data_IF_790742700443
#
_entry.id   IF_790742700443
#
_cell.length_a   1.000
_cell.length_b   1.000
_cell.length_c   1.000
_cell.angle_alpha   90.00
_cell.angle_beta   90.00
_cell.angle_gamma   90.00
#
_symmetry.space_group_name_H-M   'P 1'
#
loop_
_entity.id
_entity.type
_entity.pdbx_description
1 polymer ?
#
# COMPACT_ATOMS: atom_id res chain seq x y z
N UNK A 1 6.74 -46.10 5.85
CA UNK A 1 7.34 -45.74 6.78
C UNK A 1 6.46 -44.52 7.60
N UNK A 2 5.25 -44.76 8.32
CA UNK A 2 4.15 -44.01 8.62
C UNK A 2 5.13 -43.04 9.99
N UNK A 3 5.81 -42.01 9.63
CA UNK A 3 5.92 -41.08 10.25
C UNK A 3 4.75 -40.63 11.41
N UNK A 4 4.49 -41.12 12.54
CA UNK A 4 3.80 -40.33 13.33
C UNK A 4 4.41 -39.05 13.85
N UNK A 5 3.66 -38.09 13.72
CA UNK A 5 4.05 -36.77 13.93
C UNK A 5 3.51 -36.19 14.92
N UNK A 6 4.43 -36.64 16.05
CA UNK A 6 3.83 -36.45 17.59
C UNK A 6 3.87 -35.09 17.91
N UNK A 7 4.47 -34.09 17.24
CA UNK A 7 3.78 -32.65 17.56
C UNK A 7 3.02 -32.18 17.59
N UNK A 8 1.94 -32.59 17.08
CA UNK A 8 0.54 -32.05 17.39
C UNK A 8 0.27 -31.80 19.19
N UNK A 9 0.69 -32.50 19.84
CA UNK A 9 0.60 -32.70 21.15
C UNK A 9 1.69 -31.40 22.43
N UNK A 10 2.44 -30.77 21.53
CA UNK A 10 3.63 -29.26 21.87
C UNK A 10 2.46 -28.71 22.09
N UNK A 11 3.47 -27.87 22.66
CA UNK A 11 2.13 -26.24 22.44
C UNK A 11 2.14 -25.64 21.54
N UNK A 12 3.33 -25.96 20.63
CA UNK A 12 3.46 -25.07 19.06
C UNK A 12 2.11 -25.96 18.13
N UNK A 13 2.33 -26.99 18.75
CA UNK A 13 1.23 -28.02 17.78
C UNK A 13 -0.32 -27.85 17.72
N UNK A 14 -0.37 -27.32 19.27
CA UNK A 14 -1.37 -27.19 19.57
C UNK A 14 -1.86 -25.61 19.24
N UNK A 15 -1.14 -24.98 19.07
CA UNK A 15 -1.29 -23.34 18.69
C UNK A 15 -1.13 -23.33 17.00
N UNK A 16 0.01 -23.97 16.50
CA UNK A 16 -0.85 -24.39 15.00
C UNK A 16 -2.23 -24.46 14.09
N UNK A 17 -2.74 -25.74 15.53
CA UNK A 17 -3.82 -25.64 14.76
C UNK A 17 -5.05 -24.97 15.13
N UNK A 18 -4.88 -24.22 16.01
CA UNK A 18 -5.61 -23.38 16.76
C UNK A 18 -5.94 -22.41 15.63
N UNK A 19 -4.46 -21.64 15.29
CA UNK A 19 -4.34 -21.04 14.01
C UNK A 19 -4.89 -20.96 12.66
N UNK A 20 -4.73 -22.55 12.36
CA UNK A 20 -5.72 -23.38 11.26
C UNK A 20 -6.67 -23.56 11.37
N UNK A 21 -7.32 -23.23 12.44
CA UNK A 21 -8.70 -23.65 12.71
C UNK A 21 -9.69 -23.30 11.40
N UNK A 22 -10.91 -23.70 10.85
CA UNK A 22 -11.80 -23.19 10.33
C UNK A 22 -12.55 -22.18 11.24
N UNK A 23 -12.81 -22.50 12.57
CA UNK A 23 -13.35 -21.84 13.09
C UNK A 23 -12.85 -20.07 13.40
N UNK A 24 -11.71 -19.75 13.12
CA UNK A 24 -10.86 -18.92 13.19
C UNK A 24 -10.55 -18.23 11.83
N UNK A 25 -10.30 -18.99 10.68
CA UNK A 25 -10.32 -18.92 9.26
C UNK A 25 -11.79 -17.81 8.65
N UNK A 26 -12.44 -18.54 8.90
CA UNK A 26 -14.02 -17.79 8.20
C UNK A 26 -14.15 -16.32 9.34
N UNK A 27 -14.42 -16.23 10.48
CA UNK A 27 -14.79 -15.17 10.67
C UNK A 27 -13.62 -13.66 10.57
N UNK A 28 -12.35 -14.29 10.05
CA UNK A 28 -11.29 -13.49 9.57
C UNK A 28 -11.60 -12.95 8.39
N UNK A 29 -11.78 -14.41 7.41
CA UNK A 29 -11.80 -13.89 6.15
C UNK A 29 -13.09 -12.57 5.96
N UNK A 30 -14.39 -13.28 6.83
CA UNK A 30 -15.48 -12.07 7.01
C UNK A 30 -15.35 -10.96 7.20
N UNK A 31 -14.37 -10.68 8.25
CA UNK A 31 -13.55 -8.80 8.52
C UNK A 31 -12.49 -8.68 7.52
N UNK A 32 -12.06 -9.27 6.87
CA UNK A 32 -10.90 -8.84 5.50
C UNK A 32 -12.00 -8.38 4.50
N UNK A 33 -13.38 -9.20 4.25
CA UNK A 33 -14.11 -9.15 3.09
C UNK A 33 -14.84 -7.77 3.59
N UNK A 34 -15.20 -7.27 4.53
CA UNK A 34 -15.84 -6.40 5.07
C UNK A 34 -15.04 -5.03 4.83
N UNK A 35 -14.12 -5.18 5.43
CA UNK A 35 -12.90 -4.30 4.89
C UNK A 35 -12.45 -3.85 3.87
N UNK A 36 -12.60 -4.52 2.65
CA UNK A 36 -11.84 -4.64 1.70
C UNK A 36 -13.46 -4.38 1.04
N UNK A 37 -14.83 -4.04 0.99
CA UNK A 37 -16.02 -3.54 0.59
C UNK A 37 -15.99 -1.94 1.18
N UNK A 38 -15.53 -1.77 2.27
CA UNK A 38 -15.03 -0.29 2.90
C UNK A 38 -14.46 0.80 2.29
N UNK A 39 -12.90 -0.45 1.69
CA UNK A 39 -12.07 0.18 1.18
C UNK A 39 -12.84 0.69 -0.24
N UNK A 40 -13.55 -0.28 -1.07
CA UNK A 40 -13.83 -0.02 -2.32
C UNK A 40 -14.79 1.09 -2.10
N UNK A 41 -15.04 1.75 -1.37
CA UNK A 41 -16.06 2.80 -1.10
C UNK A 41 -15.55 3.80 -0.89
N UNK A 42 -14.59 4.02 0.14
CA UNK A 42 -13.93 5.24 0.20
C UNK A 42 -12.72 5.43 -1.24
N UNK A 43 -12.57 4.51 -1.69
CA UNK A 43 -11.75 5.00 -3.25
C UNK A 43 -12.83 5.01 -4.10
N UNK A 44 -14.35 4.96 -3.90
CA UNK A 44 -15.25 5.67 -4.75
C UNK A 44 -15.11 6.92 -4.41
N UNK A 45 -15.38 7.42 -3.38
CA UNK A 45 -15.55 8.83 -2.97
C UNK A 45 -14.83 9.96 -2.82
N UNK A 46 -13.49 9.60 -1.57
CA UNK A 46 -12.20 10.13 -1.66
C UNK A 46 -11.05 10.02 -2.57
N UNK A 47 -11.14 8.79 -3.64
CA UNK A 47 -9.94 8.52 -4.24
C UNK A 47 -9.40 7.54 -3.62
N UNK A 48 -8.59 7.16 -4.91
CA UNK A 48 -7.34 5.88 -4.66
C UNK A 48 -6.15 6.16 -3.18
N UNK A 49 -6.27 7.31 -3.23
CA UNK A 49 -4.82 7.69 -2.20
C UNK A 49 -5.52 7.75 -0.90
N UNK A 50 -6.64 8.24 -0.44
CA UNK A 50 -7.39 8.25 0.74
C UNK A 50 -7.91 6.60 1.28
N UNK A 51 -8.07 6.08 0.36
CA UNK A 51 -8.52 4.36 0.39
C UNK A 51 -6.95 3.80 0.67
N UNK A 52 -5.95 4.05 0.27
CA UNK A 52 -4.57 3.35 0.48
C UNK A 52 -3.99 3.92 1.80
N UNK A 53 -4.43 4.93 1.82
CA UNK A 53 -3.99 5.10 3.68
C UNK A 53 -4.70 5.33 4.55
N UNK A 54 -6.30 5.33 4.43
CA UNK A 54 -7.11 5.05 5.57
C UNK A 54 -7.58 3.39 5.74
N UNK A 55 -7.59 2.97 5.04
CA UNK A 55 -8.04 0.88 4.74
C UNK A 55 -6.62 0.54 5.10
N UNK A 56 -6.30 0.15 3.28
CA UNK A 56 -4.94 -0.92 3.50
C UNK A 56 -3.83 -0.74 3.73
N UNK A 57 -3.04 0.50 4.03
CA UNK A 57 -2.09 0.80 4.79
C UNK A 57 -2.69 0.97 6.27
N UNK A 58 -3.61 0.63 6.86
CA UNK A 58 -3.69 1.23 8.23
C UNK A 58 -3.50 -0.15 9.07
N UNK A 59 -2.91 -0.49 9.94
CA UNK A 59 -2.28 -1.18 10.84
C UNK A 59 -3.22 -2.57 11.29
N UNK A 60 -4.40 -2.13 11.14
CA UNK A 60 -5.76 -2.90 11.57
C UNK A 60 -5.83 -3.74 10.33
N UNK A 61 -6.43 -2.85 9.25
CA UNK A 61 -6.01 -4.06 8.03
C UNK A 61 -5.05 -5.17 7.88
N UNK A 62 -3.49 -4.76 7.81
CA UNK A 62 -2.54 -4.95 7.77
C UNK A 62 -2.70 -6.14 8.55
N UNK A 63 -3.07 -6.12 9.86
CA UNK A 63 -3.08 -7.47 10.78
C UNK A 63 -3.91 -8.34 10.58
N UNK A 64 -5.47 -7.74 9.53
CA UNK A 64 -6.58 -8.62 9.93
C UNK A 64 -5.62 -9.65 8.68
N UNK A 65 -4.61 -8.87 7.41
CA UNK A 65 -3.91 -9.58 6.34
C UNK A 65 -2.95 -10.56 6.44
N UNK A 66 -2.40 -10.05 7.43
CA UNK A 66 -1.35 -11.12 8.31
C UNK A 66 -1.70 -12.42 9.31
N UNK A 67 -2.76 -12.05 9.71
CA UNK A 67 -3.58 -12.90 10.42
C UNK A 67 -4.52 -14.07 9.65
N UNK A 68 -4.58 -13.43 7.94
CA UNK A 68 -5.41 -14.32 7.14
C UNK A 68 -4.29 -15.38 6.45
N UNK A 69 -2.95 -14.76 6.41
CA UNK A 69 -1.67 -15.24 5.84
C UNK A 69 -1.03 -16.10 6.90
N UNK A 70 -1.13 -16.33 8.31
CA UNK A 70 -0.70 -16.88 9.42
C UNK A 70 -2.03 -18.25 9.09
N UNK A 71 -3.03 -18.15 9.04
CA UNK A 71 -4.17 -19.42 8.72
C UNK A 71 -3.67 -19.90 7.98
N UNK A 72 -3.80 -19.75 6.18
CA UNK A 72 -3.07 -20.17 5.31
C UNK A 72 -1.87 -21.20 5.37
N UNK A 73 -1.30 -20.52 5.94
CA UNK A 73 0.64 -21.37 6.49
C UNK A 73 -0.12 -22.39 7.38
N UNK A 74 -0.81 -22.25 8.68
CA UNK A 74 -1.10 -23.32 9.47
C UNK A 74 -1.82 -24.27 8.56
N UNK A 75 -2.67 -23.97 7.65
CA UNK A 75 -3.50 -24.92 7.15
C UNK A 75 -2.46 -25.49 6.44
N UNK A 76 -1.87 -25.39 5.95
CA UNK A 76 -1.09 -26.21 5.07
C UNK A 76 0.15 -26.77 5.42
N UNK A 77 0.76 -26.44 6.65
CA UNK A 77 1.53 -27.13 7.68
C UNK A 77 1.01 -28.31 8.40
N UNK A 78 -0.43 -28.42 8.92
CA UNK A 78 -0.88 -28.98 9.37
C UNK A 78 -1.62 -30.49 8.55
N UNK A 79 -1.47 -30.11 7.36
CA UNK A 79 -2.51 -30.93 5.79
C UNK A 79 -0.81 -32.06 5.41
N UNK A 80 0.58 -31.53 6.28
CA UNK A 80 1.70 -32.74 6.28
C UNK A 80 1.25 -34.03 6.72
N UNK A 81 1.53 -35.42 5.75
CA UNK A 81 2.18 -35.48 4.33
C UNK A 81 1.68 -35.63 3.65
N UNK A 82 2.07 -34.65 2.42
CA UNK A 82 1.29 -34.46 0.81
C UNK A 82 1.45 -35.66 -0.35
N UNK A 83 0.34 -36.30 -0.07
CA UNK A 83 0.17 -37.29 -1.00
C UNK A 83 -1.11 -37.08 -2.11
N UNK A 84 -0.86 -37.06 -3.49
CA UNK A 84 -0.84 -36.41 -4.68
C UNK A 84 -2.16 -36.13 -5.22
N UNK A 85 -3.47 -36.33 -3.91
CA UNK A 85 -4.71 -35.95 -3.91
C UNK A 85 -4.87 -34.85 -3.32
N UNK A 86 -3.61 -33.90 -2.71
CA UNK A 86 -4.11 -32.69 -1.87
C UNK A 86 -2.81 -31.65 -2.89
N UNK A 87 -2.61 -32.04 -3.98
CA UNK A 87 -2.00 -30.89 -4.94
C UNK A 87 -2.59 -29.76 -4.97
N UNK A 88 -4.24 -29.90 -5.43
CA UNK A 88 -4.67 -28.69 -5.87
C UNK A 88 -5.35 -28.13 -4.43
N UNK A 89 -5.37 -28.49 -3.43
CA UNK A 89 -5.37 -28.05 -2.00
C UNK A 89 -3.84 -27.25 -1.98
N UNK A 90 -2.99 -27.79 -1.79
CA UNK A 90 -1.56 -26.78 -1.78
C UNK A 90 -1.22 -26.18 -2.53
N UNK A 91 -1.58 -26.21 -3.95
CA UNK A 91 -1.17 -25.16 -5.14
C UNK A 91 -2.12 -23.92 -4.60
N UNK A 92 -3.34 -23.87 -4.12
CA UNK A 92 -4.34 -22.84 -4.07
C UNK A 92 -3.36 -22.01 -2.93
N UNK A 93 -4.21 -22.92 -1.73
CA UNK A 93 -3.22 -21.86 -0.58
C UNK A 93 -1.84 -21.38 -1.02
N UNK A 94 -0.39 -21.97 -1.33
CA UNK A 94 0.68 -21.48 -1.53
C UNK A 94 0.65 -20.68 -2.52
N UNK A 95 -0.34 -20.28 -3.48
CA UNK A 95 -0.41 -19.23 -4.50
C UNK A 95 -1.49 -17.80 -3.66
N UNK A 96 -2.11 -18.39 -2.73
CA UNK A 96 -2.98 -17.01 -1.88
C UNK A 96 -1.67 -16.55 -1.24
N UNK A 97 -0.68 -17.53 0.04
CA UNK A 97 0.20 -16.96 0.85
C UNK A 97 1.43 -16.15 -0.72
N UNK A 98 1.88 -16.55 -1.88
CA UNK A 98 2.43 -15.95 -2.04
C UNK A 98 2.21 -14.49 -2.75
N UNK A 99 0.76 -14.26 -2.89
CA UNK A 99 -0.04 -13.05 -3.44
C UNK A 99 0.20 -11.88 -1.90
N UNK A 100 -0.44 -12.80 -1.20
CA UNK A 100 -0.36 -11.42 0.87
C UNK A 100 1.25 -11.30 0.67
N UNK A 101 2.34 -12.38 0.66
CA UNK A 101 3.30 -11.59 0.82
C UNK A 101 3.68 -10.63 -0.09
N UNK A 102 3.65 -10.70 -1.70
CA UNK A 102 3.93 -10.20 -2.35
C UNK A 102 3.03 -8.87 -2.37
N UNK A 103 2.03 -8.18 -2.04
CA UNK A 103 1.63 -7.18 -1.51
C UNK A 103 1.82 -6.63 -0.49
N UNK A 104 2.44 -7.27 0.46
CA UNK A 104 3.64 -6.93 1.28
C UNK A 104 4.67 -6.01 1.09
N UNK A 105 5.12 -6.58 0.12
CA UNK A 105 6.28 -6.41 -0.65
C UNK A 105 6.25 -5.15 -1.44
N UNK A 106 4.74 -5.22 -2.38
CA UNK A 106 4.15 -3.87 -2.92
C UNK A 106 3.95 -2.79 -1.91
N UNK A 107 3.74 -2.61 -0.64
CA UNK A 107 3.43 -1.59 0.03
C UNK A 107 4.51 -0.44 0.43
N UNK A 108 6.14 -1.54 0.80
CA UNK A 108 7.43 -0.60 1.35
C UNK A 108 8.00 0.08 -0.51
N UNK A 109 7.79 -0.58 -1.62
CA UNK A 109 8.74 -0.41 -2.44
C UNK A 109 8.11 0.45 -3.46
N UNK A 110 7.08 0.68 -4.12
CA UNK A 110 5.85 1.35 -5.12
C UNK A 110 5.90 2.92 -4.92
N UNK A 111 6.50 3.18 -6.26
CA UNK A 111 6.68 4.83 -6.53
C UNK A 111 5.10 4.68 -7.51
N UNK A 112 4.17 5.99 -6.74
CA UNK A 112 3.19 6.09 -7.34
C UNK A 112 3.33 7.58 -7.96
N UNK A 113 2.91 7.84 -9.68
CA UNK A 113 2.57 8.84 -9.91
C UNK A 113 1.74 8.74 -11.36
N UNK A 114 1.45 9.84 -11.94
CA UNK A 114 0.44 10.15 -12.84
C UNK A 114 1.44 10.21 -13.91
N UNK A 115 1.16 10.01 -15.08
CA UNK A 115 1.63 10.18 -16.52
C UNK A 115 0.16 11.26 -17.09
N UNK A 116 0.22 12.12 -17.57
CA UNK A 116 -0.66 12.85 -18.66
C UNK A 116 -0.18 12.62 -19.77
N UNK A 117 -0.86 12.33 -20.46
CA UNK A 117 -0.08 11.61 -22.22
C UNK A 117 -1.65 11.99 -23.01
N UNK A 118 -1.57 12.95 -23.63
CA UNK A 118 -2.49 13.13 -25.34
C UNK A 118 -2.52 11.34 -26.47
N UNK A 119 -3.48 11.70 -27.30
CA UNK A 119 -3.50 10.75 -28.65
C UNK A 119 -2.27 10.95 -29.32
N UNK A 120 -1.77 9.74 -29.16
CA UNK A 120 -0.29 10.32 -30.37
C UNK A 120 0.68 10.76 -29.56
N UNK A 121 1.10 11.20 -28.66
CA UNK A 121 1.77 11.69 -28.00
C UNK A 121 2.94 10.68 -27.12
N UNK A 122 4.13 10.51 -26.76
CA UNK A 122 4.70 9.80 -25.97
C UNK A 122 5.50 10.36 -24.91
N UNK A 123 4.79 10.45 -23.45
CA UNK A 123 5.58 10.69 -22.56
C UNK A 123 6.92 9.93 -21.40
N UNK A 124 7.73 9.88 -21.44
CA UNK A 124 8.89 9.67 -20.62
C UNK A 124 9.05 10.38 -19.33
N UNK A 125 8.04 11.29 -19.24
CA UNK A 125 8.08 11.73 -17.60
C UNK A 125 7.24 11.12 -16.73
N UNK A 126 7.13 11.44 -15.52
CA UNK A 126 5.82 10.53 -14.62
C UNK A 126 6.09 11.91 -13.63
N UNK A 127 4.79 12.58 -13.63
CA UNK A 127 4.60 13.50 -12.41
C UNK A 127 4.33 12.61 -10.83
N UNK A 128 5.02 13.20 -10.35
CA UNK A 128 4.80 12.52 -8.82
C UNK A 128 3.89 13.37 -8.41
N UNK A 129 3.01 12.72 -7.05
CA UNK A 129 2.23 12.88 -6.22
C UNK A 129 2.98 14.21 -4.95
N UNK A 130 4.37 14.57 -5.30
CA UNK A 130 5.24 14.71 -4.50
C UNK A 130 5.13 16.88 -4.87
N UNK A 131 4.24 17.20 -3.53
CA UNK A 131 4.53 18.69 -3.05
C UNK A 131 5.73 19.17 -3.46
N UNK A 132 6.16 20.09 -4.65
CA UNK A 132 6.76 20.76 -4.37
C UNK A 132 6.54 22.32 -4.85
N UNK A 133 7.35 23.18 -4.37
CA UNK A 133 7.61 24.66 -4.60
C UNK A 133 8.28 25.16 -5.37
N UNK A 134 7.35 25.79 -6.84
CA UNK A 134 8.13 26.08 -8.02
C UNK A 134 8.00 27.12 -7.80
N UNK A 135 9.13 28.31 -8.30
CA UNK A 135 9.19 29.45 -8.75
C UNK A 135 8.87 29.69 -10.11
N UNK A 136 7.88 30.39 -10.61
CA UNK A 136 7.61 30.63 -11.71
C UNK A 136 7.70 31.97 -12.29
N UNK A 137 8.50 32.23 -13.89
CA UNK A 137 8.83 33.68 -14.02
C UNK A 137 7.95 33.66 -15.32
N UNK A 138 6.82 34.86 -15.35
CA UNK A 138 6.30 35.29 -16.42
C UNK A 138 6.84 35.32 -17.57
N UNK A 139 6.34 34.85 -18.76
CA UNK A 139 6.43 34.63 -19.71
C UNK A 139 6.12 35.03 -20.76
N UNK A 140 6.35 34.95 -22.12
CA UNK A 140 5.20 35.91 -23.16
C UNK A 140 4.03 34.33 -23.52
N UNK A 141 4.33 33.17 -23.11
CA UNK A 141 3.44 32.16 -23.65
C UNK A 141 2.83 31.43 -22.35
N UNK A 142 2.55 32.00 -21.14
CA UNK A 142 2.76 32.15 -19.99
C UNK A 142 3.73 31.56 -18.41
N UNK A 143 3.25 30.92 -17.84
CA UNK A 143 4.59 30.86 -16.54
C UNK A 143 5.65 29.65 -16.65
N UNK A 144 6.36 29.78 -16.48
CA UNK A 144 7.72 29.53 -17.13
C UNK A 144 8.61 29.03 -15.66
N UNK A 145 8.67 27.62 -15.57
CA UNK A 145 9.23 27.00 -13.47
C UNK A 145 10.42 27.26 -13.78
N UNK A 146 10.96 27.94 -13.33
CA UNK A 146 12.75 28.77 -13.24
C UNK A 146 13.86 27.42 -11.86
N UNK A 147 13.00 27.37 -11.17
CA UNK A 147 13.26 26.27 -9.80
C UNK A 147 12.52 25.62 -9.02
N UNK A 148 12.57 24.28 -8.52
CA UNK A 148 11.75 23.46 -8.25
C UNK A 148 12.55 23.23 -6.76
N UNK A 149 11.55 22.84 -5.74
CA UNK A 149 12.49 22.33 -4.33
C UNK A 149 11.24 21.24 -3.52
N UNK A 150 11.40 20.23 -3.20
CA UNK A 150 10.22 19.63 -2.31
C UNK A 150 10.16 20.40 -0.90
N UNK A 151 8.44 20.51 -1.24
CA UNK A 151 8.06 21.56 -0.04
C UNK A 151 7.74 20.19 1.06
N UNK A 152 8.21 19.36 1.11
CA UNK A 152 8.04 18.16 2.04
C UNK A 152 9.09 17.96 2.89
N UNK A 153 10.18 18.32 2.59
CA UNK A 153 11.42 18.75 3.07
C UNK A 153 11.82 19.85 3.95
N UNK A 154 10.34 20.88 3.79
CA UNK A 154 10.97 22.35 4.14
C UNK A 154 8.89 22.90 4.71
N UNK A 155 8.99 22.90 5.91
CA UNK A 155 8.06 22.93 6.45
C UNK A 155 7.57 24.24 6.93
N UNK A 156 8.88 24.74 7.32
CA UNK A 156 9.44 26.24 7.82
C UNK A 156 10.55 26.23 7.93
N UNK A 157 11.28 27.76 6.96
CA UNK A 157 12.36 28.36 6.88
C UNK A 157 13.41 28.39 5.49
N UNK A 158 14.17 29.41 5.82
CA UNK A 158 14.38 29.31 4.23
C UNK A 158 15.09 28.91 3.10
N UNK A 159 14.44 28.72 2.18
CA UNK A 159 14.70 28.21 0.70
C UNK A 159 15.57 28.87 -0.14
N UNK A 160 16.57 28.75 -0.68
CA UNK A 160 16.88 29.20 -1.81
C UNK A 160 16.60 28.60 -3.30
N UNK A 161 16.35 29.18 -3.54
CA UNK A 161 16.07 28.87 -5.18
C UNK A 161 16.77 29.72 -6.54
N UNK A 162 17.26 29.77 -7.06
CA UNK A 162 17.71 30.27 -8.06
C UNK A 162 18.38 31.30 -7.61
N UNK A 163 18.54 31.50 -6.60
CA UNK A 163 19.56 33.03 -6.09
C UNK A 163 18.13 33.83 -4.86
N UNK A 164 17.23 33.08 -5.29
CA UNK A 164 16.18 34.04 -4.29
C UNK A 164 16.08 33.61 -3.11
N UNK A 165 16.39 33.92 -1.70
CA UNK A 165 16.29 33.22 -0.54
C UNK A 165 14.53 33.25 -0.18
N UNK A 166 13.68 32.46 -0.51
CA UNK A 166 12.23 32.57 0.10
C UNK A 166 12.34 31.77 1.91
N UNK A 167 11.98 32.64 2.57
CA UNK A 167 11.51 32.41 3.50
C UNK A 167 9.90 32.20 3.84
N UNK A 168 9.93 30.76 4.23
CA UNK A 168 8.29 30.09 4.59
C UNK A 168 7.95 30.02 5.66
N UNK A 169 6.94 31.52 5.66
CA UNK A 169 7.08 31.49 6.98
C UNK A 169 5.27 30.46 7.31
N UNK A 170 4.83 30.29 6.56
CA UNK A 170 3.85 29.06 7.22
C UNK A 170 2.64 28.53 5.86
N UNK A 171 2.41 27.03 6.36
CA UNK A 171 1.93 26.55 5.16
C UNK A 171 0.10 26.34 5.56
N UNK A 172 -0.60 26.71 4.87
CA UNK A 172 -1.78 27.27 4.94
C UNK A 172 -3.10 25.78 4.21
N UNK A 173 -3.57 25.38 4.46
CA UNK A 173 -4.45 23.72 3.47
C UNK A 173 -5.45 24.37 2.39
N UNK A 174 -4.95 25.67 2.27
CA UNK A 174 -5.75 26.48 0.82
C UNK A 174 -4.89 26.39 0.13
N UNK A 175 -3.40 26.54 0.00
CA UNK A 175 -2.57 26.79 -0.97
C UNK A 175 -2.72 25.81 -2.21
N UNK A 176 -3.87 24.71 -1.91
CA UNK A 176 -4.03 23.50 -3.28
C UNK A 176 -4.82 24.24 -4.57
N UNK A 177 -5.46 25.30 -3.83
CA UNK A 177 -6.59 25.95 -4.89
C UNK A 177 -6.34 26.92 -5.32
N UNK A 178 -5.12 28.19 -4.73
CA UNK A 178 -4.25 29.41 -5.94
C UNK A 178 -2.98 28.77 -6.54
N UNK A 179 -3.06 28.22 -7.74
CA UNK A 179 -1.81 27.61 -8.24
C UNK A 179 -0.44 28.98 -8.55
N UNK A 180 -1.03 30.02 -8.22
CA UNK A 180 0.21 31.37 -8.04
C UNK A 180 -0.20 32.21 -6.34
N UNK A 181 0.89 32.46 -6.10
CA UNK A 181 0.49 33.97 -5.69
C UNK A 181 1.33 34.95 -6.28
N UNK A 182 0.51 36.26 -6.31
CA UNK A 182 1.09 37.18 -6.77
C UNK A 182 1.61 37.99 -6.32
#
# INVERSE_FOLDING_TARGET
>A
MRAHLDWHHTAFGRFLLFIGSLRLAIPVMVLVAVGMVWGTYIDSTDGAKAAARLVYGSGWFIALMALICMSLIAAVVTRFPWNRRHVGFITVHTGLIILIVGSFWSLFGRLEGQIRMQEGQSSSEIEMDRQTLDLMRPGEGGPVVVASVSAEDHVKGKVSLDGVEVDIVDRWGNTAQEPWVA
#
